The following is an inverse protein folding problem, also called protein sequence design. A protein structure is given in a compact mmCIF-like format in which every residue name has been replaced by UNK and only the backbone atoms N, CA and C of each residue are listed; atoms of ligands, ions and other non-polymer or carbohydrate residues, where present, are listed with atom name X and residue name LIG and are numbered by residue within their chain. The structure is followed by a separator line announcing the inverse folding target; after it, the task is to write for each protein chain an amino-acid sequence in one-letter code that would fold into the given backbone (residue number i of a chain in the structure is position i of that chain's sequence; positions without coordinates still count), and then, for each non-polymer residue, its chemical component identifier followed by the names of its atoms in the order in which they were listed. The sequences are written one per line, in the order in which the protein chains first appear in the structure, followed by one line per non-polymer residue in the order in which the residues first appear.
data_IF_127429411502
#
_entry.id   IF_127429411502
#
_cell.length_a   1.000
_cell.length_b   1.000
_cell.length_c   1.000
_cell.angle_alpha   90.00
_cell.angle_beta   90.00
_cell.angle_gamma   90.00
#
_symmetry.space_group_name_H-M   'P 1'
#
loop_
_entity.id
_entity.type
_entity.pdbx_description
1 polymer ?
#
# COMPACT_ATOMS: atom_id res chain seq x y z
N UNK A 1 18.59 -23.37 1.90
CA UNK A 1 16.76 -22.86 2.27
C UNK A 1 16.35 -22.89 0.56
N UNK A 2 15.50 -23.80 0.32
CA UNK A 2 15.01 -23.55 -0.73
C UNK A 2 13.76 -22.46 -1.26
N UNK A 3 14.39 -21.31 -2.01
CA UNK A 3 13.91 -20.46 -2.23
C UNK A 3 12.25 -20.76 -2.97
N UNK A 4 11.42 -20.38 -2.41
CA UNK A 4 9.92 -20.45 -3.05
C UNK A 4 9.69 -19.25 -4.18
N UNK A 5 10.17 -20.18 -5.54
CA UNK A 5 9.80 -19.62 -7.01
C UNK A 5 8.37 -18.52 -7.26
N UNK A 6 7.65 -18.95 -6.37
CA UNK A 6 6.53 -18.51 -6.87
C UNK A 6 5.93 -17.27 -5.83
N UNK A 7 6.89 -16.78 -4.55
CA UNK A 7 6.87 -15.55 -4.15
C UNK A 7 7.59 -14.50 -4.88
N UNK A 8 9.39 -15.03 -5.67
CA UNK A 8 9.90 -14.31 -6.15
C UNK A 8 8.80 -13.77 -7.66
N UNK A 9 8.39 -14.12 -8.14
CA UNK A 9 7.50 -13.94 -9.41
C UNK A 9 5.91 -12.84 -8.61
N UNK A 10 5.99 -12.39 -7.23
CA UNK A 10 4.89 -11.33 -6.65
C UNK A 10 5.31 -9.98 -7.31
N UNK A 11 4.29 -9.70 -8.26
CA UNK A 11 4.65 -7.77 -8.31
C UNK A 11 4.62 -7.33 -7.16
N UNK A 12 5.54 -6.30 -7.11
CA UNK A 12 5.61 -4.58 -6.22
C UNK A 12 3.83 -4.17 -5.51
N UNK A 13 3.97 -5.18 -4.68
CA UNK A 13 2.55 -4.72 -3.66
C UNK A 13 2.16 -3.55 -3.54
N UNK A 14 2.09 -3.10 -4.76
CA UNK A 14 1.39 -1.05 -4.95
C UNK A 14 0.75 -0.48 -4.27
N UNK A 15 -0.35 -1.54 -3.12
CA UNK A 15 -0.89 -0.70 -2.31
C UNK A 15 0.22 0.04 -1.05
N UNK A 16 1.16 -1.09 -1.02
CA UNK A 16 2.69 -0.25 0.04
C UNK A 16 2.74 0.67 -0.28
N UNK A 17 2.83 1.56 -1.12
CA UNK A 17 3.25 2.62 -1.87
C UNK A 17 2.31 3.71 -1.78
N UNK A 18 1.21 3.88 -1.87
CA UNK A 18 0.15 4.17 -1.76
C UNK A 18 -0.14 4.40 -0.45
N UNK A 19 -0.10 3.57 0.75
CA UNK A 19 -0.64 3.78 1.97
C UNK A 19 0.91 4.89 2.61
N UNK A 20 2.13 4.27 1.93
CA UNK A 20 3.41 4.70 2.84
C UNK A 20 3.24 6.34 2.52
N UNK A 21 2.51 7.00 0.97
CA UNK A 21 2.34 8.19 0.35
C UNK A 21 1.33 8.76 1.11
N UNK A 22 -0.05 8.12 1.78
CA UNK A 22 -1.46 8.54 1.81
C UNK A 22 -0.58 9.02 3.45
N UNK A 23 -0.08 7.96 4.31
CA UNK A 23 0.18 8.29 5.84
C UNK A 23 1.33 9.67 6.11
N UNK A 24 2.06 9.59 5.05
CA UNK A 24 2.89 11.17 5.21
C UNK A 24 2.13 11.88 4.86
N UNK A 25 1.63 12.55 3.54
CA UNK A 25 0.82 13.62 3.60
C UNK A 25 -0.39 13.87 4.42
N UNK A 26 -0.81 12.53 5.24
CA UNK A 26 -2.13 12.94 6.39
C UNK A 26 -0.99 13.35 7.69
N UNK A 27 -0.11 13.18 7.77
CA UNK A 27 1.35 13.37 8.90
C UNK A 27 1.68 14.78 8.34
N UNK A 28 1.54 15.59 7.24
CA UNK A 28 1.79 16.70 6.70
C UNK A 28 0.48 17.85 6.83
N UNK A 29 -0.72 17.29 7.27
CA UNK A 29 -2.01 17.80 7.49
C UNK A 29 -2.75 18.34 6.10
N UNK A 30 -2.51 17.47 5.18
CA UNK A 30 -2.81 17.67 4.01
C UNK A 30 -4.59 17.21 4.04
N UNK A 31 -5.14 17.96 3.06
CA UNK A 31 -6.92 16.55 3.53
C UNK A 31 -6.58 15.59 2.04
N UNK A 32 -6.97 14.53 2.37
CA UNK A 32 -6.58 13.72 1.62
C UNK A 32 -8.38 12.56 1.25
N UNK A 33 -8.62 12.69 -0.06
CA UNK A 33 -9.89 12.05 -0.47
C UNK A 33 -9.51 10.60 -1.25
N UNK A 34 -9.54 9.80 0.06
CA UNK A 34 -8.93 8.40 -0.35
C UNK A 34 -10.03 7.55 -1.02
N UNK A 35 -9.93 7.10 -2.14
CA UNK A 35 -10.84 6.38 -3.22
C UNK A 35 -10.87 4.89 -3.67
N UNK A 36 -9.59 4.78 -2.48
CA UNK A 36 -9.71 2.89 -2.47
C UNK A 36 -11.07 2.55 -1.91
N UNK A 37 -10.67 1.41 -2.00
CA UNK A 37 -11.54 -0.25 -0.99
C UNK A 37 -11.50 0.10 0.43
N UNK A 38 -12.87 0.98 0.69
CA UNK A 38 -12.85 0.95 2.39
C UNK A 38 -13.19 -0.39 2.96
N UNK A 39 -11.76 -0.02 4.55
CA UNK A 39 -11.95 -1.30 5.02
C UNK A 39 -13.50 -1.45 5.33
N UNK A 40 -14.77 -1.99 4.91
CA UNK A 40 -16.10 -2.45 5.78
C UNK A 40 -16.24 -2.29 6.67
N UNK A 41 -16.64 -1.27 7.61
CA UNK A 41 -17.47 -1.44 8.91
C UNK A 41 -18.65 -2.65 8.88
#
# INVERSE_FOLDING_TARGET
MEEFHRISRLPPYVFNIVNELKAKARAAGEDIIDFGMGNPD
#
